data_IF_736060616202
#
_entry.id   IF_736060616202
#
_cell.length_a   1.000
_cell.length_b   1.000
_cell.length_c   1.000
_cell.angle_alpha   90.00
_cell.angle_beta   90.00
_cell.angle_gamma   90.00
#
_symmetry.space_group_name_H-M   'P 1'
#
loop_
_entity.id
_entity.type
_entity.pdbx_description
1 polymer ?
#
# COMPACT_ATOMS: atom_id res chain seq x y z
N UNK A 1 -2.12 29.95 7.95
CA UNK A 1 -3.78 29.09 7.56
C UNK A 1 -3.34 29.24 6.58
N UNK A 2 -3.72 27.66 5.67
CA UNK A 2 -3.48 27.08 5.17
C UNK A 2 -4.37 25.88 4.50
N UNK A 3 -5.94 26.99 4.39
CA UNK A 3 -7.27 25.90 4.12
C UNK A 3 -7.84 25.75 2.82
N UNK A 4 -6.63 26.08 1.80
CA UNK A 4 -6.26 25.82 0.22
C UNK A 4 -5.87 24.50 -0.28
N UNK A 5 -4.83 23.78 0.52
CA UNK A 5 -4.60 22.58 0.32
C UNK A 5 -5.78 21.56 0.28
N UNK A 6 -6.06 21.33 1.13
CA UNK A 6 -7.51 20.63 1.35
C UNK A 6 -8.00 20.63 -0.15
N UNK A 7 -7.11 20.40 -1.10
CA UNK A 7 -7.65 20.08 -2.46
C UNK A 7 -8.41 18.74 -1.78
N UNK A 8 -10.10 18.86 -2.60
CA UNK A 8 -10.87 18.30 -2.34
C UNK A 8 -10.23 17.00 -3.44
N UNK A 9 -9.90 15.82 -2.52
CA UNK A 9 -9.05 14.44 -3.32
C UNK A 9 -10.17 13.99 -4.29
N UNK A 10 -10.79 14.61 -4.90
CA UNK A 10 -11.59 14.03 -5.98
C UNK A 10 -11.42 12.65 -6.63
N UNK A 11 -12.17 12.06 -6.00
CA UNK A 11 -12.69 10.46 -6.72
C UNK A 11 -12.18 10.42 -7.96
N UNK A 12 -11.35 10.17 -8.45
CA UNK A 12 -11.45 9.97 -10.38
C UNK A 12 -12.30 9.21 -10.81
N UNK A 13 -12.58 9.74 -12.23
CA UNK A 13 -13.92 9.20 -12.47
C UNK A 13 -13.70 7.18 -12.90
N UNK A 14 -14.21 6.69 -12.44
CA UNK A 14 -14.47 4.83 -12.67
C UNK A 14 -14.26 4.10 -11.11
N UNK A 15 -13.62 5.17 -10.38
CA UNK A 15 -13.89 4.46 -8.82
C UNK A 15 -15.31 5.16 -8.03
N UNK A 16 -16.55 4.21 -8.70
CA UNK A 16 -17.52 5.07 -8.14
C UNK A 16 -18.13 3.87 -6.73
N UNK A 17 -17.97 2.77 -7.08
CA UNK A 17 -18.24 1.43 -5.69
C UNK A 17 -17.34 2.12 -4.22
N UNK A 18 -18.16 2.22 -3.72
CA UNK A 18 -17.65 2.74 -2.08
C UNK A 18 -17.68 1.52 -0.73
N UNK A 19 -16.27 1.02 -0.79
CA UNK A 19 -16.16 -0.08 0.58
C UNK A 19 -15.83 0.39 1.91
N UNK A 20 -16.09 0.16 2.88
CA UNK A 20 -15.49 -0.08 4.14
C UNK A 20 -14.38 -0.82 4.52
N UNK A 21 -13.32 -0.52 4.54
CA UNK A 21 -12.44 -1.78 4.67
C UNK A 21 -11.17 -1.75 5.75
N UNK A 22 -10.89 -2.70 6.59
CA UNK A 22 -10.27 -2.51 7.47
C UNK A 22 -8.91 -2.29 7.44
N UNK A 23 -8.09 -1.41 7.81
CA UNK A 23 -6.20 -1.55 7.89
C UNK A 23 -6.18 -2.78 8.81
N UNK A 24 -5.43 -3.73 8.30
CA UNK A 24 -4.50 -4.52 9.27
C UNK A 24 -3.07 -4.17 9.45
N UNK A 25 -2.25 -3.90 8.67
CA UNK A 25 -0.72 -3.62 8.83
C UNK A 25 0.07 -2.68 7.86
N UNK A 26 1.50 -2.44 9.23
CA UNK A 26 1.85 -1.55 8.41
C UNK A 26 3.44 -2.64 7.71
N UNK A 27 3.70 -2.70 6.97
CA UNK A 27 5.37 -3.05 6.25
C UNK A 27 6.00 -2.11 6.48
N UNK A 28 7.62 -2.49 6.70
CA UNK A 28 8.45 -1.76 6.59
C UNK A 28 9.20 -2.46 5.93
N UNK A 29 9.91 -2.27 4.72
CA UNK A 29 11.14 -2.98 4.39
C UNK A 29 12.25 -2.14 4.03
N UNK A 30 13.27 -2.38 4.82
CA UNK A 30 14.85 -1.79 4.89
C UNK A 30 15.82 -2.38 4.03
N UNK A 31 16.45 -1.69 2.82
CA UNK A 31 17.29 -1.72 1.81
C UNK A 31 18.69 -1.27 2.32
N UNK A 32 19.97 -2.17 1.32
CA UNK A 32 20.95 -1.38 1.61
C UNK A 32 21.19 -1.55 0.33
N UNK A 33 22.81 -0.24 -0.30
CA UNK A 33 23.41 -0.42 -1.36
C UNK A 33 24.34 -0.38 -1.23
N UNK A 34 25.30 -1.60 -1.47
CA UNK A 34 26.79 -1.74 -1.78
C UNK A 34 27.23 -1.16 -2.85
N UNK A 35 28.30 -0.45 -2.30
CA UNK A 35 29.26 -0.10 -3.80
C UNK A 35 29.66 -0.94 -4.43
N UNK A 36 29.96 -0.75 -5.50
CA UNK A 36 30.17 -1.59 -6.95
C UNK A 36 31.97 -2.35 -6.85
N UNK A 37 32.71 -2.01 -6.28
CA UNK A 37 34.01 -2.44 -5.26
C UNK A 37 33.71 -3.34 -4.29
N UNK A 38 32.25 -3.53 -3.75
CA UNK A 38 32.47 -4.37 -2.50
C UNK A 38 31.03 -5.57 -2.97
N UNK A 39 30.86 -5.74 -4.05
CA UNK A 39 29.47 -6.41 -4.60
C UNK A 39 30.29 -7.58 -4.05
N UNK A 40 31.36 -7.98 -4.14
CA UNK A 40 32.11 -9.90 -3.55
C UNK A 40 32.25 -9.44 -1.78
N UNK A 41 32.16 -8.68 -1.59
CA UNK A 41 32.67 -8.44 0.18
C UNK A 41 31.63 -8.09 0.88
N UNK A 42 31.42 -9.47 1.64
CA UNK A 42 30.09 -9.62 2.96
C UNK A 42 30.34 -8.75 3.84
N UNK A 43 31.30 -7.00 3.97
CA UNK A 43 31.18 -6.40 4.72
C UNK A 43 30.10 -5.70 5.69
N UNK A 44 29.14 -5.84 5.83
CA UNK A 44 28.42 -5.13 6.74
C UNK A 44 28.57 -3.51 6.92
N UNK A 45 30.01 -3.52 7.47
CA UNK A 45 30.09 -2.36 7.48
C UNK A 45 29.98 -1.12 6.54
N UNK A 46 30.54 -1.54 5.46
CA UNK A 46 30.30 -0.57 4.28
C UNK A 46 28.61 -0.64 3.33
N UNK A 47 28.09 -1.07 4.18
CA UNK A 47 26.61 -1.00 3.67
C UNK A 47 25.87 0.06 3.88
N UNK A 48 25.71 1.06 2.77
CA UNK A 48 24.98 2.35 3.54
C UNK A 48 22.87 1.96 3.04
N UNK A 49 22.57 2.36 3.99
CA UNK A 49 20.91 1.57 3.99
C UNK A 49 20.33 2.64 3.22
N UNK A 50 19.37 2.40 2.68
CA UNK A 50 18.44 2.90 1.47
C UNK A 50 17.31 3.49 2.62
N UNK A 51 16.75 4.31 1.80
CA UNK A 51 15.27 5.35 2.43
C UNK A 51 14.32 3.93 2.78
N UNK A 52 13.49 3.46 3.75
CA UNK A 52 12.89 2.64 4.09
C UNK A 52 11.64 2.63 3.03
N UNK A 53 11.20 1.42 2.30
CA UNK A 53 10.21 1.69 1.89
C UNK A 53 8.54 1.31 2.59
N UNK A 54 7.94 2.36 2.84
CA UNK A 54 7.10 2.28 3.91
C UNK A 54 5.19 1.77 3.09
N UNK A 55 4.68 0.81 3.50
CA UNK A 55 3.50 0.26 3.39
C UNK A 55 2.44 -0.08 3.67
N UNK A 56 1.31 0.26 3.54
CA UNK A 56 0.18 -0.24 4.28
C UNK A 56 -1.30 -1.10 3.60
N UNK A 57 -1.15 -2.14 4.29
CA UNK A 57 -1.44 -3.44 3.90
C UNK A 57 -3.22 -3.30 4.05
N UNK A 58 -3.78 -3.53 3.89
CA UNK A 58 -5.73 -3.54 3.78
C UNK A 58 -6.51 -5.19 3.26
N UNK A 59 -7.49 -5.52 4.44
CA UNK A 59 -8.19 -6.56 3.89
C UNK A 59 -9.15 -6.52 4.01
N UNK A 60 -10.22 -6.77 3.20
CA UNK A 60 -11.69 -6.62 3.19
C UNK A 60 -12.21 -7.93 3.06
N UNK A 61 -13.21 -8.33 2.54
CA UNK A 61 -14.44 -8.88 2.17
C UNK A 61 -15.52 -9.06 1.56
N UNK A 62 -15.68 -9.43 -0.15
CA UNK A 62 -17.44 -8.80 -0.72
C UNK A 62 -17.74 -10.16 -1.46
N UNK A 63 -18.89 -10.42 -1.33
CA UNK A 63 -19.37 -11.57 -1.82
C UNK A 63 -19.16 -12.79 -1.10
N UNK A 64 -18.18 -12.77 0.01
CA UNK A 64 -17.47 -13.98 0.40
C UNK A 64 -15.90 -14.11 0.19
N UNK A 65 -15.64 -13.76 -0.69
CA UNK A 65 -14.34 -13.46 -1.31
C UNK A 65 -13.36 -12.50 -0.85
N UNK A 66 -12.33 -12.79 0.00
CA UNK A 66 -11.20 -12.01 0.38
C UNK A 66 -10.30 -11.37 -0.68
N UNK A 67 -10.28 -9.70 0.02
CA UNK A 67 -9.10 -9.63 -0.81
C UNK A 67 -8.40 -8.37 -0.29
N UNK A 68 -7.11 -7.81 -0.80
CA UNK A 68 -6.08 -6.97 -0.05
C UNK A 68 -5.34 -6.24 -0.81
N UNK A 69 -5.39 -4.84 -0.83
CA UNK A 69 -4.34 -4.16 -1.53
C UNK A 69 -3.21 -3.24 -0.35
N UNK A 70 -2.04 -2.94 -1.20
CA UNK A 70 -1.46 -2.07 -0.44
C UNK A 70 -0.84 -0.94 -1.31
N UNK A 71 -0.83 -0.16 0.31
CA UNK A 71 -0.86 1.30 -0.48
C UNK A 71 0.71 2.04 0.27
N UNK A 72 2.18 2.11 -0.74
CA UNK A 72 2.77 2.81 -0.79
C UNK A 72 3.02 3.94 -0.33
N UNK A 73 3.76 3.74 1.32
CA UNK A 73 3.54 5.59 1.36
C UNK A 73 5.01 5.97 1.55
N UNK A 74 5.08 6.58 -0.23
CA UNK A 74 6.04 7.24 -0.69
C UNK A 74 6.36 8.40 -0.57
N UNK A 75 6.70 8.88 1.36
CA UNK A 75 6.93 10.36 1.71
C UNK A 75 5.62 11.08 1.86
N UNK A 76 4.48 10.43 1.59
CA UNK A 76 2.93 10.70 1.90
C UNK A 76 2.57 11.42 3.26
N UNK A 77 3.23 10.35 4.27
CA UNK A 77 2.95 10.90 5.68
C UNK A 77 1.36 10.43 6.06
N UNK A 78 1.14 8.78 5.59
CA UNK A 78 0.43 8.35 5.56
C UNK A 78 -0.08 7.96 6.87
N UNK A 79 -1.12 7.83 7.90
CA UNK A 79 -1.69 7.44 8.92
C UNK A 79 -2.71 6.42 8.65
N UNK A 80 -2.72 5.37 9.40
CA UNK A 80 -3.73 4.22 9.46
C UNK A 80 -3.75 4.13 11.38
N UNK A 81 -5.03 3.56 11.60
CA UNK A 81 -4.80 3.37 12.70
C UNK A 81 -5.66 1.79 12.72
N UNK A 82 -4.75 0.61 13.69
CA UNK A 82 -5.58 -0.83 13.86
C UNK A 82 -6.78 -0.72 13.93
N UNK A 83 -7.59 -1.39 13.52
CA UNK A 83 -9.28 -2.04 13.81
C UNK A 83 -9.89 -0.24 13.36
N UNK A 84 -9.54 0.61 13.05
CA UNK A 84 -9.91 1.54 11.96
C UNK A 84 -10.47 1.18 10.97
N UNK A 85 -12.28 1.40 10.53
CA UNK A 85 -12.52 1.19 8.94
C UNK A 85 -12.67 2.45 8.28
N UNK A 86 -11.75 2.14 7.35
CA UNK A 86 -11.42 3.27 6.07
C UNK A 86 -12.23 3.58 4.79
N UNK A 87 -12.46 4.09 4.49
CA UNK A 87 -13.76 4.53 3.19
C UNK A 87 -13.12 4.52 1.94
N UNK A 88 -12.73 3.82 1.40
CA UNK A 88 -12.24 3.46 -0.14
C UNK A 88 -13.04 3.03 -1.23
N UNK A 89 -12.54 3.74 -2.50
CA UNK A 89 -13.63 3.18 -3.88
C UNK A 89 -12.85 2.72 -4.70
N UNK A 90 -13.66 1.74 -5.33
CA UNK A 90 -13.01 0.74 -6.45
C UNK A 90 -13.57 0.94 -7.49
N UNK A 91 -12.75 0.52 -8.62
CA UNK A 91 -13.27 0.36 -9.97
C UNK A 91 -14.78 -0.57 -9.63
N UNK A 92 -15.53 -0.97 -10.91
CA UNK A 92 -16.53 -1.80 -11.17
C UNK A 92 -16.32 -3.08 -10.84
N UNK A 93 -14.81 -3.23 -11.01
CA UNK A 93 -14.34 -4.59 -11.68
C UNK A 93 -13.45 -5.62 -10.19
N UNK A 94 -13.42 -4.14 -9.84
CA UNK A 94 -12.46 -4.53 -8.15
C UNK A 94 -11.03 -5.23 -8.49
N UNK A 95 -10.35 -4.09 -9.05
CA UNK A 95 -8.93 -4.64 -9.70
C UNK A 95 -8.54 -3.57 -9.40
N UNK A 96 -8.77 -2.42 -8.89
CA UNK A 96 -8.34 -0.93 -8.53
C UNK A 96 -8.92 -0.57 -6.95
N UNK A 97 -8.14 0.27 -6.51
CA UNK A 97 -9.00 1.37 -5.76
C UNK A 97 -8.12 2.52 -5.69
N UNK A 98 -8.89 3.43 -4.78
CA UNK A 98 -8.60 4.56 -4.41
C UNK A 98 -8.92 5.30 -3.04
N UNK A 99 -7.52 5.37 -2.82
CA UNK A 99 -7.62 5.96 -0.83
C UNK A 99 -7.79 7.45 -0.64
N UNK A 100 -8.53 7.84 -0.40
CA UNK A 100 -8.43 9.46 -0.26
C UNK A 100 -6.89 10.11 0.72
N UNK A 101 -6.29 10.96 0.57
CA UNK A 101 -4.93 11.22 0.49
C UNK A 101 -4.17 9.85 0.27
N UNK A 102 -4.24 8.89 0.03
CA UNK A 102 -3.19 8.06 -0.18
C UNK A 102 -3.17 7.51 -1.80
N UNK A 103 -4.31 7.50 -2.41
CA UNK A 103 -4.24 7.92 -4.20
C UNK A 103 -4.31 6.47 -4.65
N UNK A 104 -3.99 6.22 -6.17
CA UNK A 104 -4.58 4.56 -6.61
C UNK A 104 -3.98 3.54 -6.34
N UNK A 105 -4.24 2.15 -5.77
CA UNK A 105 -3.70 1.02 -5.70
C UNK A 105 -4.10 -0.32 -6.28
N UNK A 106 -3.68 -1.16 -6.39
CA UNK A 106 -3.99 -2.36 -7.63
C UNK A 106 -4.80 -2.99 -6.15
N UNK A 107 -6.00 -3.95 -6.36
CA UNK A 107 -6.78 -4.94 -5.47
C UNK A 107 -6.20 -5.98 -6.10
N UNK A 108 -5.72 -6.97 -5.17
CA UNK A 108 -5.63 -8.63 -5.41
C UNK A 108 -6.60 -9.20 -4.95
N UNK A 109 -6.62 -10.88 -5.21
CA UNK A 109 -7.24 -11.64 -4.42
C UNK A 109 -6.46 -12.18 -2.98
N UNK A 110 -7.12 -12.29 -2.14
CA UNK A 110 -6.43 -13.08 -1.00
C UNK A 110 -7.32 -14.58 -1.12
N UNK A 111 -6.85 -15.22 -2.12
CA UNK A 111 -6.85 -16.54 -2.53
C UNK A 111 -6.20 -17.33 -1.29
N UNK A 112 -6.52 -18.36 -0.51
CA UNK A 112 -5.34 -19.21 0.69
C UNK A 112 -5.18 -20.18 -0.29
N UNK A 113 -5.22 -20.96 -1.70
CA UNK A 113 -5.21 -21.81 -2.46
C UNK A 113 -4.20 -21.10 -3.50
N UNK A 114 -3.65 -19.75 -3.26
CA UNK A 114 -2.71 -19.82 -4.39
C UNK A 114 -1.52 -19.58 -3.22
N UNK A 115 -0.64 -21.17 -3.24
CA UNK A 115 0.84 -20.37 -3.10
C UNK A 115 1.73 -19.79 -3.93
N UNK A 116 2.24 -18.60 -3.44
CA UNK A 116 3.51 -18.05 -4.10
C UNK A 116 4.03 -19.25 -4.71
N UNK A 117 3.98 -19.14 -6.70
CA UNK A 117 4.47 -19.55 -7.50
C UNK A 117 5.28 -18.13 -7.68
N UNK A 118 6.41 -18.05 -7.22
CA UNK A 118 7.35 -16.60 -7.09
C UNK A 118 8.91 -17.65 -7.40
N UNK A 119 8.74 -18.01 -8.64
CA UNK A 119 10.24 -18.90 -9.10
C UNK A 119 10.97 -17.84 -10.63
#
# INVERSE_FOLDING_TARGET
MDVVLRLIDRVPRGFDRTIRVTYAERLVFEGYVTTGDNLFARDPAKQRPTKPIVSHFFQFRQGGTKYFFRLDDADRGLSFEPGRRYRVWFDPELTRCWVPGGGEAKVGLDDPDEEDDGG
#
